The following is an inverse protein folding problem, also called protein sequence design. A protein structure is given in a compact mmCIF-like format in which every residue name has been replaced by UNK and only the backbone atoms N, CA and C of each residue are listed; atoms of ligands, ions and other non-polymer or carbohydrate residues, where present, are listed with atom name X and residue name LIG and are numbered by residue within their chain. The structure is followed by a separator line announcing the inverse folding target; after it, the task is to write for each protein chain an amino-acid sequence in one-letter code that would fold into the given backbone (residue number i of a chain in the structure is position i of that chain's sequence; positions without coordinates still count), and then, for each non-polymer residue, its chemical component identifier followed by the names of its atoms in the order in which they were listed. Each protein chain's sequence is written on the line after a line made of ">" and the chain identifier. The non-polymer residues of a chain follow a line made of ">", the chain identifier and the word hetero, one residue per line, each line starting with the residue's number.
data_IF_633857966351
#
_entry.id   IF_633857966351
#
_cell.length_a   1.000
_cell.length_b   1.000
_cell.length_c   1.000
_cell.angle_alpha   90.00
_cell.angle_beta   90.00
_cell.angle_gamma   90.00
#
_symmetry.space_group_name_H-M   'P 1'
#
loop_
_entity.id
_entity.type
_entity.pdbx_description
1 polymer ?
#
# COMPACT_ATOMS: atom_id res chain seq x y z
N UNK A 1 96.83 7.75 16.27
CA UNK A 1 95.12 7.68 16.63
C UNK A 1 94.63 8.45 15.99
N UNK A 2 94.02 8.24 14.85
CA UNK A 2 92.96 8.51 13.86
C UNK A 2 92.14 7.40 13.50
N UNK A 3 91.10 6.97 13.68
CA UNK A 3 89.80 5.96 13.73
C UNK A 3 89.19 6.85 12.79
N UNK A 4 89.19 6.38 11.31
CA UNK A 4 88.47 7.08 10.65
C UNK A 4 86.93 7.12 11.15
N UNK A 5 85.87 8.13 10.95
CA UNK A 5 84.33 8.21 11.00
C UNK A 5 83.52 7.68 9.83
N UNK A 6 84.52 7.12 9.27
CA UNK A 6 83.61 6.07 8.08
C UNK A 6 82.72 5.10 8.02
N UNK A 7 83.12 4.66 9.24
CA UNK A 7 82.41 2.57 9.33
C UNK A 7 81.31 3.03 10.63
N UNK A 8 80.99 4.13 11.12
CA UNK A 8 80.39 4.05 12.09
C UNK A 8 78.79 4.84 11.13
N UNK A 9 79.37 5.52 10.10
CA UNK A 9 78.14 5.81 9.47
C UNK A 9 77.23 4.81 8.61
N UNK A 10 77.87 4.17 8.12
CA UNK A 10 77.53 3.19 7.26
C UNK A 10 76.25 1.92 7.98
N UNK A 11 76.91 1.61 9.61
CA UNK A 11 76.29 0.81 10.50
C UNK A 11 75.32 1.45 10.94
N UNK A 12 75.36 2.78 10.98
CA UNK A 12 74.05 3.41 11.85
C UNK A 12 72.70 3.49 10.44
N UNK A 13 73.29 3.50 9.27
CA UNK A 13 72.62 3.94 8.02
C UNK A 13 71.68 2.00 7.96
N UNK A 14 72.90 1.19 7.87
CA UNK A 14 71.97 0.03 7.82
C UNK A 14 71.11 -0.97 8.82
N UNK A 15 71.58 -0.44 9.91
CA UNK A 15 70.34 -0.41 11.36
C UNK A 15 68.80 0.57 10.98
N UNK A 16 68.84 1.18 10.29
CA UNK A 16 67.70 2.12 9.48
C UNK A 16 66.81 1.38 8.65
N UNK A 17 67.98 0.87 7.64
CA UNK A 17 67.30 -0.08 6.65
C UNK A 17 66.52 -0.94 7.17
N UNK A 18 66.90 -1.58 7.86
CA UNK A 18 66.77 -3.39 8.76
C UNK A 18 65.53 -3.05 9.21
N UNK A 19 65.32 -1.99 9.96
CA UNK A 19 63.97 -1.14 11.19
C UNK A 19 62.90 -0.87 10.17
N UNK A 20 63.14 -0.11 9.12
CA UNK A 20 62.63 0.04 8.65
C UNK A 20 61.76 -1.17 7.07
N UNK A 21 62.53 -1.79 7.27
CA UNK A 21 61.83 -3.19 6.07
C UNK A 21 61.34 -4.01 6.90
N UNK A 22 61.54 -4.23 8.23
CA UNK A 22 60.64 -4.83 9.36
C UNK A 22 59.37 -4.18 10.07
N UNK A 23 59.21 -2.99 10.06
CA UNK A 23 58.29 -2.61 10.15
C UNK A 23 57.11 -2.35 8.96
N UNK A 24 57.57 -1.97 7.34
CA UNK A 24 56.58 -2.41 6.58
C UNK A 24 56.23 -3.85 6.48
N UNK A 25 57.39 -5.05 6.23
CA UNK A 25 56.37 -5.99 6.53
C UNK A 25 55.24 -6.64 7.34
N UNK A 26 55.62 -6.07 8.50
CA UNK A 26 54.44 -5.99 9.57
C UNK A 26 53.54 -5.64 9.77
N UNK A 27 53.54 -4.52 9.39
CA UNK A 27 52.12 -3.76 8.41
C UNK A 27 51.48 -3.95 7.44
N UNK A 28 52.52 -4.86 6.29
CA UNK A 28 51.69 -5.72 5.27
C UNK A 28 51.45 -7.20 5.60
N UNK A 29 51.79 -7.70 6.85
CA UNK A 29 50.78 -8.97 7.36
C UNK A 29 49.88 -8.82 8.49
N UNK A 30 49.79 -7.72 8.55
CA UNK A 30 48.47 -6.88 9.53
C UNK A 30 47.17 -6.97 8.52
N UNK A 31 47.31 -6.63 6.84
CA UNK A 31 46.79 -6.20 5.73
C UNK A 31 46.43 -7.75 5.30
N UNK A 32 46.72 -8.82 5.32
CA UNK A 32 46.92 -10.24 5.05
C UNK A 32 46.04 -10.56 5.92
N UNK A 33 45.67 -10.75 6.91
CA UNK A 33 44.97 -11.27 7.93
C UNK A 33 43.69 -10.89 7.84
N UNK A 34 43.33 -9.24 7.41
CA UNK A 34 42.30 -9.25 7.01
C UNK A 34 41.27 -9.30 6.04
N UNK A 35 42.08 -9.90 5.21
CA UNK A 35 41.08 -10.71 3.48
C UNK A 35 40.86 -12.06 3.46
N UNK A 36 40.64 -13.19 5.02
CA UNK A 36 40.32 -14.28 4.96
C UNK A 36 39.04 -14.33 6.06
N UNK A 37 37.98 -13.42 5.96
CA UNK A 37 36.51 -13.33 6.50
C UNK A 37 35.79 -13.88 5.32
N UNK A 38 35.20 -15.12 5.10
CA UNK A 38 34.15 -15.43 4.30
C UNK A 38 33.30 -15.08 4.30
N UNK A 39 32.79 -13.63 3.60
CA UNK A 39 31.61 -13.20 3.63
C UNK A 39 30.63 -14.06 2.94
N UNK A 40 29.77 -14.18 4.57
CA UNK A 40 28.27 -14.39 4.21
C UNK A 40 27.67 -13.12 3.30
N UNK A 41 27.26 -13.31 2.18
CA UNK A 41 26.58 -12.72 1.33
C UNK A 41 25.31 -11.77 2.61
N UNK A 42 25.70 -11.04 2.83
CA UNK A 42 25.06 -9.96 3.44
C UNK A 42 23.81 -9.78 2.00
N UNK A 43 22.91 -10.11 2.19
CA UNK A 43 21.96 -9.47 1.27
C UNK A 43 21.38 -8.41 1.19
N UNK A 44 22.11 -7.25 0.53
CA UNK A 44 21.77 -5.85 0.19
C UNK A 44 20.46 -5.60 0.39
N UNK A 45 20.46 -5.16 2.14
CA UNK A 45 18.85 -4.54 2.27
C UNK A 45 18.46 -3.31 1.33
N UNK A 46 17.50 -3.57 0.44
CA UNK A 46 17.34 -2.86 -0.67
C UNK A 46 16.20 -3.17 -1.31
N UNK A 47 15.49 -2.45 -2.46
CA UNK A 47 14.49 -2.79 -3.64
C UNK A 47 14.78 -3.42 -4.60
N UNK A 48 14.44 -4.49 -4.86
CA UNK A 48 14.94 -5.16 -6.60
C UNK A 48 13.10 -5.24 -6.92
N UNK A 49 13.06 -4.65 -8.06
CA UNK A 49 11.94 -4.59 -8.99
C UNK A 49 12.37 -6.19 -10.21
N UNK A 50 11.30 -7.12 -10.01
CA UNK A 50 11.98 -8.53 -10.84
C UNK A 50 10.90 -8.43 -12.13
N UNK A 51 11.75 -8.01 -13.09
CA UNK A 51 10.23 -8.29 -14.09
C UNK A 51 11.12 -9.02 -15.35
N UNK A 52 10.98 -9.49 -16.84
CA UNK A 52 11.22 -9.79 -17.53
C UNK A 52 11.60 -8.83 -18.77
N UNK A 53 12.03 -7.09 -18.72
CA UNK A 53 12.61 -6.56 -19.70
C UNK A 53 14.32 -6.84 -19.70
N UNK A 54 14.63 -7.02 -20.49
CA UNK A 54 15.88 -6.97 -21.17
C UNK A 54 15.88 -5.50 -22.03
N UNK A 55 16.72 -4.49 -21.16
CA UNK A 55 17.32 -3.51 -21.07
C UNK A 55 17.77 -3.46 -22.69
N UNK A 56 16.92 -4.07 -24.22
CA UNK A 56 17.75 -3.52 -25.11
C UNK A 56 17.23 -1.88 -25.56
N UNK A 57 18.65 -1.68 -25.79
CA UNK A 57 18.23 0.11 -26.39
C UNK A 57 17.28 0.46 -27.13
N UNK A 58 16.18 0.71 -27.01
CA UNK A 58 15.13 1.07 -28.40
C UNK A 58 15.67 1.35 -29.70
N UNK A 59 15.97 0.78 -30.50
CA UNK A 59 15.89 1.51 -31.99
C UNK A 59 14.50 1.78 -32.30
N UNK A 60 14.51 3.12 -32.66
CA UNK A 60 12.76 4.24 -33.35
C UNK A 60 12.77 3.53 -34.42
N UNK A 61 12.02 2.44 -34.52
CA UNK A 61 10.51 1.97 -35.04
C UNK A 61 9.50 2.77 -34.98
N UNK A 62 8.35 1.91 -35.87
CA UNK A 62 7.09 3.39 -35.71
C UNK A 62 6.37 2.26 -35.47
N UNK A 63 5.94 2.86 -34.07
CA UNK A 63 5.00 2.23 -33.22
C UNK A 63 3.22 1.79 -33.91
N UNK A 64 3.15 0.37 -34.33
CA UNK A 64 2.33 0.17 -34.84
C UNK A 64 1.39 -0.12 -33.70
N UNK A 65 -0.30 0.55 -33.66
CA UNK A 65 -1.30 0.70 -32.83
C UNK A 65 -1.26 -0.63 -31.89
N UNK A 66 -0.82 -1.26 -31.08
CA UNK A 66 -0.65 -2.08 -30.44
C UNK A 66 -2.69 -2.64 -29.86
N UNK A 67 -2.92 -3.65 -29.97
CA UNK A 67 -4.42 -4.19 -29.10
C UNK A 67 -4.06 -3.58 -27.82
N UNK A 68 -4.48 -2.96 -26.97
CA UNK A 68 -4.74 -3.18 -25.52
C UNK A 68 -4.83 -4.08 -24.85
N UNK A 69 -3.52 -5.06 -24.85
CA UNK A 69 -3.55 -6.50 -24.34
C UNK A 69 -4.08 -6.44 -22.93
N UNK A 70 -4.71 -7.28 -22.32
CA UNK A 70 -5.28 -7.35 -20.61
C UNK A 70 -3.56 -7.08 -20.22
N UNK A 71 -3.80 -6.56 -18.74
CA UNK A 71 -2.45 -6.40 -17.69
C UNK A 71 -2.60 -8.05 -17.67
N UNK A 72 -0.84 -8.28 -17.37
CA UNK A 72 -0.58 -9.14 -16.51
C UNK A 72 -0.59 -8.88 -14.98
N UNK A 73 -1.12 -9.42 -13.85
CA UNK A 73 -0.87 -9.11 -12.62
C UNK A 73 0.20 -9.34 -12.13
N UNK A 74 1.35 -9.04 -10.84
CA UNK A 74 1.93 -9.58 -10.19
C UNK A 74 2.12 -11.13 -10.03
N UNK A 75 0.94 -11.41 -9.73
CA UNK A 75 0.24 -12.97 -9.63
C UNK A 75 0.04 -13.73 -10.49
N UNK A 76 -0.23 -13.22 -11.91
CA UNK A 76 0.09 -14.26 -13.20
C UNK A 76 1.83 -14.36 -13.29
N UNK A 77 2.86 -13.53 -12.76
CA UNK A 77 3.99 -13.53 -13.21
C UNK A 77 4.93 -14.60 -11.92
N UNK A 78 4.31 -15.39 -10.97
CA UNK A 78 4.94 -16.30 -10.27
C UNK A 78 6.51 -16.66 -10.81
N UNK A 79 6.63 -16.95 -12.13
CA UNK A 79 7.51 -17.52 -13.25
C UNK A 79 8.69 -17.05 -12.88
N UNK A 80 8.28 -15.56 -12.88
CA UNK A 80 9.94 -14.92 -12.58
C UNK A 80 10.51 -15.02 -10.94
N UNK A 81 10.06 -15.34 -10.08
CA UNK A 81 10.74 -15.38 -8.65
C UNK A 81 10.31 -16.63 -8.13
N UNK A 82 9.37 -17.88 -8.86
CA UNK A 82 9.17 -19.40 -7.93
C UNK A 82 10.46 -20.02 -8.06
N UNK A 83 11.25 -20.00 -8.63
CA UNK A 83 12.31 -21.17 -8.26
C UNK A 83 13.31 -20.75 -6.81
N UNK A 84 13.14 -18.88 -6.28
CA UNK A 84 13.83 -18.37 -5.29
C UNK A 84 12.73 -18.64 -4.16
N UNK A 85 11.95 -19.07 -3.82
CA UNK A 85 10.61 -19.83 -3.28
C UNK A 85 10.73 -21.18 -2.57
N UNK A 86 11.70 -22.02 -3.39
CA UNK A 86 12.39 -23.27 -3.03
C UNK A 86 13.38 -23.50 -1.54
N UNK A 87 12.34 -24.28 -1.01
CA UNK A 87 13.05 -24.69 0.33
C UNK A 87 12.28 -23.38 2.04
N UNK A 88 12.07 -22.26 1.22
CA UNK A 88 11.66 -21.29 2.14
C UNK A 88 10.12 -21.70 2.97
N UNK A 89 10.12 -21.12 4.42
CA UNK A 89 9.13 -21.20 4.38
C UNK A 89 8.28 -19.83 4.16
N UNK A 90 6.95 -20.04 3.37
CA UNK A 90 6.71 -18.70 2.97
C UNK A 90 5.09 -18.05 3.59
N UNK A 91 5.17 -17.13 3.88
CA UNK A 91 4.00 -16.70 4.56
C UNK A 91 2.79 -15.36 3.55
N UNK A 92 1.73 -15.88 3.50
CA UNK A 92 0.81 -14.87 2.38
C UNK A 92 0.57 -14.21 3.29
N UNK A 93 0.37 -12.64 2.86
CA UNK A 93 -0.57 -11.85 3.35
C UNK A 93 -1.37 -11.30 1.77
N UNK A 94 -2.61 -12.05 2.36
CA UNK A 94 -4.07 -12.17 1.23
C UNK A 94 -5.16 -12.46 1.83
N UNK A 95 -6.26 -12.51 0.69
CA UNK A 95 -7.63 -11.92 0.85
C UNK A 95 -9.10 -12.61 -0.44
N UNK A 96 -9.54 -12.81 -0.56
CA UNK A 96 -10.44 -13.38 -1.59
C UNK A 96 -10.40 -12.92 -2.95
N UNK A 97 -9.43 -11.67 -2.79
CA UNK A 97 -8.85 -11.05 -3.95
C UNK A 97 -7.39 -11.89 -4.77
N UNK A 98 -6.64 -12.28 -4.05
CA UNK A 98 -5.46 -12.87 -4.36
C UNK A 98 -5.87 -14.50 -4.98
N UNK A 99 -6.40 -14.37 -6.06
CA UNK A 99 -6.40 -14.90 -7.02
C UNK A 99 -5.94 -15.15 -8.23
N UNK A 100 -5.61 -16.07 -9.15
CA UNK A 100 -4.78 -15.95 -10.29
C UNK A 100 -5.76 -17.21 -11.26
N UNK A 101 -6.20 -16.65 -12.09
CA UNK A 101 -7.11 -17.54 -12.71
C UNK A 101 -7.86 -18.25 -12.22
N UNK A 102 -8.78 -17.61 -11.11
CA UNK A 102 -9.85 -18.21 -10.39
C UNK A 102 -9.28 -19.29 -9.48
N UNK A 103 -8.28 -19.30 -8.89
CA UNK A 103 -7.52 -20.56 -7.83
C UNK A 103 -6.66 -19.32 -7.10
N UNK A 104 -7.32 -19.45 -5.76
CA UNK A 104 -6.28 -18.56 -4.66
C UNK A 104 -4.91 -18.84 -4.35
N UNK A 105 -3.78 -18.04 -4.40
CA UNK A 105 -2.89 -18.30 -4.91
C UNK A 105 -2.20 -18.91 -3.41
N UNK A 106 -2.31 -19.04 -2.35
CA UNK A 106 -2.12 -20.38 -1.18
C UNK A 106 -2.37 -21.49 -2.35
N UNK A 107 -3.17 -21.86 -2.88
CA UNK A 107 -3.74 -22.99 -3.25
C UNK A 107 -2.65 -23.50 -4.51
N UNK A 108 -2.83 -22.64 -5.38
CA UNK A 108 -1.55 -22.18 -6.21
C UNK A 108 0.27 -22.44 -5.94
N UNK A 109 0.59 -22.03 -4.60
CA UNK A 109 2.22 -22.39 -4.34
C UNK A 109 2.08 -23.10 -3.72
N UNK A 110 0.77 -24.17 -3.00
CA UNK A 110 0.75 -25.34 -2.80
C UNK A 110 0.84 -26.55 -3.10
N UNK A 111 0.04 -26.43 -4.69
CA UNK A 111 0.47 -26.91 -5.69
C UNK A 111 1.32 -27.29 -6.67
N UNK A 112 2.04 -26.21 -6.16
CA UNK A 112 3.59 -25.87 -7.02
C UNK A 112 4.85 -27.07 -5.71
N UNK A 113 4.32 -27.71 -5.03
CA UNK A 113 4.88 -27.69 -3.71
C UNK A 113 5.89 -27.00 -2.89
N UNK A 114 5.12 -26.34 -3.08
CA UNK A 114 6.16 -25.05 -1.77
C UNK A 114 5.63 -24.67 -0.54
N UNK A 115 6.13 -24.60 0.48
CA UNK A 115 6.41 -24.72 2.07
C UNK A 115 5.28 -23.34 2.55
N UNK A 116 4.22 -23.13 1.98
CA UNK A 116 3.24 -22.04 2.95
C UNK A 116 3.04 -23.08 4.54
N UNK A 117 3.52 -21.82 4.94
CA UNK A 117 3.37 -22.17 6.53
C UNK A 117 2.51 -21.25 7.29
N UNK A 118 2.43 -20.51 7.05
CA UNK A 118 0.87 -19.40 7.53
C UNK A 118 0.43 -18.24 6.25
N UNK A 119 -0.90 -17.65 6.62
CA UNK A 119 -1.26 -16.94 6.03
C UNK A 119 -1.37 -15.96 7.09
N UNK A 120 -2.02 -14.12 6.68
CA UNK A 120 -1.97 -13.30 6.85
C UNK A 120 -3.10 -12.55 6.86
N UNK A 121 -4.52 -12.58 6.72
CA UNK A 121 -5.70 -11.87 6.66
C UNK A 121 -5.89 -10.70 7.34
N UNK A 122 -6.35 -9.66 6.23
CA UNK A 122 -6.57 -8.23 7.05
C UNK A 122 -8.50 -8.30 7.13
N UNK A 123 -8.54 -7.21 7.04
CA UNK A 123 -10.20 -6.86 7.58
C UNK A 123 -11.40 -7.77 7.16
N UNK A 124 -11.43 -7.95 6.11
CA UNK A 124 -12.43 -8.88 5.40
C UNK A 124 -12.33 -10.27 5.05
N UNK A 125 -11.67 -10.79 5.80
CA UNK A 125 -11.56 -12.37 6.05
C UNK A 125 -10.51 -12.95 4.63
N UNK A 126 -10.49 -14.38 4.46
CA UNK A 126 -9.47 -14.38 3.19
C UNK A 126 -9.79 -15.56 2.40
N UNK A 127 -10.96 -15.93 2.84
CA UNK A 127 -11.89 -16.87 1.37
C UNK A 127 -12.94 -15.79 1.10
N UNK A 128 -13.02 -14.63 1.70
CA UNK A 128 -14.63 -14.26 1.36
C UNK A 128 -15.82 -14.44 1.69
N UNK A 129 -15.62 -15.70 3.06
CA UNK A 129 -16.79 -16.00 3.51
C UNK A 129 -17.03 -15.49 4.92
N UNK A 130 -16.75 -14.31 5.04
CA UNK A 130 -16.81 -13.82 6.51
C UNK A 130 -16.33 -12.14 6.59
N UNK A 131 -17.43 -11.56 7.50
CA UNK A 131 -17.72 -10.43 7.56
C UNK A 131 -16.49 -9.71 7.90
N UNK A 132 -16.71 -8.13 8.08
CA UNK A 132 -15.64 -6.91 8.21
C UNK A 132 -15.63 -7.30 9.89
N UNK A 133 -14.68 -7.43 10.50
CA UNK A 133 -14.32 -7.19 11.82
C UNK A 133 -15.27 -8.29 12.70
N UNK A 134 -15.41 -9.53 11.97
CA UNK A 134 -15.60 -10.79 13.00
C UNK A 134 -14.47 -11.22 12.81
N UNK A 135 -14.36 -11.45 14.46
CA UNK A 135 -12.68 -12.60 14.81
C UNK A 135 -12.56 -13.50 14.44
N UNK A 136 -11.43 -13.47 13.25
CA UNK A 136 -10.68 -14.29 12.65
C UNK A 136 -9.99 -14.74 13.81
N UNK A 137 -10.32 -14.92 14.93
CA UNK A 137 -9.69 -15.71 16.23
C UNK A 137 -8.71 -16.93 15.14
N UNK A 138 -7.19 -16.92 15.87
CA UNK A 138 -6.48 -17.79 14.91
C UNK A 138 -6.86 -19.30 14.42
N UNK A 139 -7.41 -19.09 13.08
CA UNK A 139 -8.26 -20.13 12.53
C UNK A 139 -7.18 -20.97 11.73
N UNK A 140 -7.81 -21.84 11.27
CA UNK A 140 -7.09 -22.95 10.25
C UNK A 140 -7.76 -22.69 8.85
N UNK A 141 -7.35 -22.04 7.74
CA UNK A 141 -8.23 -22.54 6.45
C UNK A 141 -8.66 -23.90 6.21
N UNK A 142 -9.82 -24.40 6.85
CA UNK A 142 -10.50 -25.51 6.37
C UNK A 142 -9.90 -26.60 4.91
N UNK A 143 -9.79 -25.74 4.25
CA UNK A 143 -9.51 -26.38 2.86
C UNK A 143 -7.82 -26.65 2.65
N UNK A 144 -6.91 -25.89 3.48
CA UNK A 144 -5.63 -26.78 2.92
C UNK A 144 -4.52 -26.89 4.50
N UNK A 145 -5.14 -26.93 5.80
CA UNK A 145 -4.69 -27.18 7.13
C UNK A 145 -3.80 -25.70 7.17
N UNK A 146 -3.87 -24.47 6.56
CA UNK A 146 -2.72 -23.59 7.05
C UNK A 146 -3.66 -22.68 8.16
N UNK A 147 -2.61 -22.36 8.84
CA UNK A 147 -2.79 -21.36 10.00
C UNK A 147 -3.03 -19.43 9.27
N UNK A 148 -4.27 -19.47 9.66
CA UNK A 148 -4.64 -17.76 9.34
C UNK A 148 -4.97 -17.00 10.74
N UNK A 149 -3.90 -15.93 10.63
CA UNK A 149 -4.12 -15.17 11.61
C UNK A 149 -4.29 -13.89 10.87
N UNK A 150 -5.32 -13.00 11.92
CA UNK A 150 -5.97 -11.60 11.59
C UNK A 150 -4.86 -10.63 11.69
N UNK A 151 -4.54 -9.67 10.97
CA UNK A 151 -4.26 -8.45 10.68
C UNK A 151 -4.91 -7.14 11.09
N UNK A 152 -6.00 -7.20 11.88
CA UNK A 152 -7.21 -6.73 12.00
C UNK A 152 -6.91 -6.53 14.02
N UNK A 153 -8.30 -5.33 13.88
CA UNK A 153 -8.00 -4.92 15.39
C UNK A 153 -7.11 -4.62 15.95
N UNK A 154 -7.13 -5.40 17.35
CA UNK A 154 -5.34 -5.03 18.04
C UNK A 154 -4.18 -5.77 17.80
N UNK A 155 -4.63 -6.41 16.77
CA UNK A 155 -3.24 -7.24 15.71
C UNK A 155 -3.00 -7.12 14.28
N UNK A 156 -2.80 -5.48 14.14
CA UNK A 156 -2.85 -4.70 13.06
C UNK A 156 -0.83 -5.01 12.07
N UNK A 157 -0.46 -5.56 13.17
CA UNK A 157 1.09 -5.69 12.41
C UNK A 157 1.36 -6.96 13.22
N UNK A 158 1.70 -8.10 11.90
CA UNK A 158 2.98 -9.17 12.80
C UNK A 158 3.88 -9.26 13.66
N UNK A 159 3.61 -9.50 14.80
CA UNK A 159 4.72 -10.14 15.95
C UNK A 159 5.56 -10.32 15.57
N UNK A 160 6.82 -10.42 16.32
CA UNK A 160 8.01 -11.09 16.09
C UNK A 160 7.65 -12.59 16.09
N UNK A 161 6.77 -13.33 16.84
CA UNK A 161 6.19 -14.55 17.43
C UNK A 161 5.65 -15.04 16.46
N UNK A 162 4.75 -14.29 15.06
CA UNK A 162 4.08 -14.48 14.46
C UNK A 162 5.06 -14.89 12.80
N UNK A 163 6.68 -14.67 13.00
CA UNK A 163 7.30 -14.44 12.05
C UNK A 163 8.81 -15.67 12.12
N UNK A 164 8.50 -16.15 13.57
CA UNK A 164 9.59 -16.80 13.63
C UNK A 164 9.84 -18.27 12.80
N UNK A 165 8.52 -18.48 12.42
CA UNK A 165 8.58 -19.94 11.19
C UNK A 165 8.16 -19.05 10.08
N UNK A 166 8.98 -18.02 9.89
CA UNK A 166 8.86 -17.35 8.04
C UNK A 166 10.09 -16.82 7.96
N UNK A 167 10.51 -16.96 6.13
CA UNK A 167 11.57 -16.65 5.86
C UNK A 167 11.08 -15.57 5.11
N UNK A 168 10.08 -15.76 4.05
CA UNK A 168 9.77 -14.69 3.44
C UNK A 168 8.14 -14.30 2.96
N UNK A 169 7.75 -13.16 3.25
CA UNK A 169 6.38 -12.82 3.10
C UNK A 169 5.82 -12.34 1.62
N UNK A 170 4.49 -12.92 1.33
CA UNK A 170 4.15 -12.85 -0.07
C UNK A 170 2.79 -11.78 0.15
N UNK A 171 2.76 -10.47 -0.32
CA UNK A 171 1.59 -9.54 -0.21
C UNK A 171 1.43 -9.42 -1.06
N UNK A 172 -0.69 -9.83 -1.64
CA UNK A 172 -0.76 -9.73 -2.47
C UNK A 172 -2.25 -9.42 -2.45
N UNK A 173 -2.70 -8.05 -2.38
CA UNK A 173 -3.74 -7.83 -2.22
C UNK A 173 -4.54 -6.60 -2.47
N UNK A 174 -5.83 -6.80 -3.63
CA UNK A 174 -6.16 -6.11 -4.84
C UNK A 174 -6.62 -4.69 -3.78
N UNK A 175 -5.90 -3.69 -3.87
CA UNK A 175 -6.39 -1.88 -3.46
C UNK A 175 -7.15 -1.43 -4.23
N UNK A 176 -7.47 -0.12 -4.02
CA UNK A 176 -8.61 0.71 -4.76
C UNK A 176 -7.90 1.92 -4.92
N UNK A 177 -6.70 2.35 -4.50
CA UNK A 177 -5.81 3.48 -4.49
C UNK A 177 -6.42 4.87 -3.53
N UNK A 178 -6.53 4.60 -2.59
CA UNK A 178 -7.64 5.58 -1.80
C UNK A 178 -6.53 5.48 -0.02
N UNK A 179 -6.12 6.67 0.18
CA UNK A 179 -5.69 6.54 1.64
C UNK A 179 -6.18 5.82 2.53
N UNK A 180 -7.30 5.95 2.80
CA UNK A 180 -8.27 5.62 4.18
C UNK A 180 -8.96 4.03 3.71
N UNK A 181 -8.41 3.50 2.81
CA UNK A 181 -8.41 2.25 2.35
C UNK A 181 -6.60 1.33 2.64
N UNK A 182 -7.43 0.27 4.22
CA UNK A 182 -6.41 -0.06 4.60
C UNK A 182 -5.54 -1.16 4.61
N UNK A 183 -5.50 -1.14 3.46
CA UNK A 183 -4.79 -2.29 2.87
C UNK A 183 -2.79 -2.41 2.31
N UNK A 184 -3.37 -0.45 1.98
CA UNK A 184 -1.91 0.14 2.46
C UNK A 184 -1.17 0.42 4.02
N UNK A 185 -2.13 0.36 4.95
CA UNK A 185 -1.89 0.31 6.17
C UNK A 185 -0.98 -0.85 6.67
N UNK A 186 -1.99 -2.37 6.18
CA UNK A 186 -1.70 -3.25 6.43
C UNK A 186 -0.22 -3.46 5.66
N UNK A 187 -0.14 -3.08 4.59
CA UNK A 187 1.34 -3.42 3.90
C UNK A 187 2.61 -2.75 4.63
N UNK A 188 2.46 -1.70 4.91
CA UNK A 188 3.36 -0.58 5.59
C UNK A 188 3.76 -1.56 7.17
N UNK A 189 3.04 -2.10 8.12
CA UNK A 189 2.94 -2.90 9.37
C UNK A 189 3.60 -4.18 8.55
N UNK A 190 3.24 -4.91 7.78
CA UNK A 190 3.52 -6.17 7.61
C UNK A 190 5.70 -5.80 7.17
N UNK A 191 5.70 -4.67 6.05
CA UNK A 191 7.52 -4.16 5.43
C UNK A 191 7.82 -4.07 7.09
N UNK A 192 7.72 -2.73 7.85
CA UNK A 192 8.17 -2.58 9.04
C UNK A 192 8.39 -3.74 10.04
N UNK A 193 7.46 -5.17 10.55
CA UNK A 193 7.47 -6.09 10.99
C UNK A 193 8.80 -7.13 10.43
N UNK A 194 8.59 -6.96 9.19
CA UNK A 194 9.21 -7.82 8.32
C UNK A 194 11.33 -7.21 8.26
N UNK A 195 11.34 -5.62 8.24
CA UNK A 195 12.43 -5.03 8.00
C UNK A 195 12.98 -5.49 9.62
N UNK A 196 12.47 -5.49 10.81
CA UNK A 196 11.84 -5.81 12.41
C UNK A 196 13.34 -6.40 12.54
N UNK A 197 12.09 -7.69 11.40
CA UNK A 197 13.33 -9.31 12.22
C UNK A 197 13.47 -10.00 10.46
N UNK A 198 14.12 -9.29 9.88
CA UNK A 198 15.32 -9.84 8.57
C UNK A 198 14.68 -10.70 8.26
N UNK A 199 13.03 -10.33 7.84
CA UNK A 199 12.51 -11.41 6.85
C UNK A 199 12.31 -10.47 5.00
N UNK A 200 12.35 -11.28 4.04
CA UNK A 200 11.99 -10.94 2.74
C UNK A 200 10.54 -10.57 2.75
N UNK A 201 10.17 -9.39 1.69
CA UNK A 201 8.66 -9.40 1.36
C UNK A 201 8.91 -9.06 0.01
N UNK A 202 8.18 -9.69 -0.96
CA UNK A 202 7.92 -9.99 -1.89
C UNK A 202 6.55 -9.13 -2.45
N UNK A 203 6.24 -8.09 -3.00
CA UNK A 203 4.70 -7.16 -3.28
C UNK A 203 4.31 -7.81 -4.77
N UNK A 204 3.55 -8.82 -4.88
CA UNK A 204 2.81 -9.56 -6.10
C UNK A 204 1.66 -7.53 -6.65
N UNK A 205 2.36 -7.31 -7.48
CA UNK A 205 1.80 -5.61 -8.02
C UNK A 205 0.54 -5.94 -8.43
N UNK A 206 -0.99 -5.45 -8.30
CA UNK A 206 -1.90 -4.82 -8.79
C UNK A 206 -2.35 -3.67 -9.32
N UNK A 207 -3.13 -3.30 -10.62
CA UNK A 207 -3.54 -2.32 -11.07
C UNK A 207 -4.12 -1.33 -10.10
N UNK A 208 -4.16 -0.06 -9.84
CA UNK A 208 -5.03 0.72 -9.11
C UNK A 208 -6.22 0.73 -10.13
N UNK A 209 -7.66 0.42 -9.54
CA UNK A 209 -8.21 0.95 -10.46
C UNK A 209 -8.78 2.69 -10.56
N UNK A 210 -8.08 3.71 -9.61
CA UNK A 210 -8.23 4.56 -9.14
C UNK A 210 -6.65 5.44 -9.11
N UNK A 211 -6.19 4.83 -10.15
CA UNK A 211 -4.17 5.14 -10.48
C UNK A 211 -3.92 6.24 -11.99
N UNK A 212 -5.03 6.90 -12.33
CA UNK A 212 -4.93 7.80 -13.23
C UNK A 212 -5.40 9.20 -12.91
N UNK A 213 -5.11 9.54 -11.10
CA UNK A 213 -5.00 10.94 -11.17
C UNK A 213 -4.47 10.90 -9.64
N UNK A 214 -3.89 12.05 -8.93
CA UNK A 214 -4.09 12.00 -7.83
C UNK A 214 -4.44 13.45 -7.55
N UNK A 215 -5.23 13.12 -6.04
CA UNK A 215 -6.21 14.24 -5.49
C UNK A 215 -6.10 14.40 -4.28
N UNK A 216 -6.41 15.12 -3.24
CA UNK A 216 -6.78 15.37 -1.84
C UNK A 216 -6.33 16.39 -1.54
N UNK A 217 -5.83 16.65 -0.19
CA UNK A 217 -4.93 16.73 1.01
C UNK A 217 -4.18 15.95 0.88
N UNK A 218 -2.47 16.23 1.36
CA UNK A 218 -1.58 15.85 2.07
C UNK A 218 -2.12 15.27 3.37
N UNK A 219 -1.74 14.10 3.83
CA UNK A 219 -1.53 13.63 5.44
C UNK A 219 -1.14 14.55 6.20
N UNK A 220 -1.44 15.26 6.68
CA UNK A 220 -0.34 15.96 8.40
C UNK A 220 -0.20 14.83 9.25
N UNK A 221 0.66 15.14 9.57
CA UNK A 221 1.36 13.96 10.82
C UNK A 221 0.37 14.08 12.03
N UNK A 222 -0.14 14.43 12.23
CA UNK A 222 -0.78 14.97 13.36
C UNK A 222 -2.22 14.16 13.48
N UNK A 223 -2.60 13.89 12.07
CA UNK A 223 -3.33 13.09 11.67
C UNK A 223 -3.40 11.59 11.19
N UNK A 224 -1.90 11.16 11.58
CA UNK A 224 -1.47 9.71 11.42
C UNK A 224 -2.34 9.06 12.02
N UNK A 225 -2.84 7.75 11.42
CA UNK A 225 -3.72 6.88 11.91
C UNK A 225 -4.07 5.66 11.04
N UNK A 226 -4.25 4.29 11.52
CA UNK A 226 -4.71 3.37 10.45
C UNK A 226 -5.34 3.24 9.39
N UNK A 227 -6.17 4.40 8.75
CA UNK A 227 -6.85 5.09 7.72
C UNK A 227 -6.09 6.23 7.07
N UNK A 228 -4.78 5.92 7.80
CA UNK A 228 -3.67 7.05 6.72
C UNK A 228 -2.25 7.26 7.65
N UNK A 229 -1.71 6.39 6.97
CA UNK A 229 -0.04 6.56 7.57
C UNK A 229 1.01 7.25 7.10
N UNK A 230 1.01 7.81 5.66
CA UNK A 230 2.26 8.20 5.29
C UNK A 230 1.30 9.68 4.75
N UNK A 231 2.17 11.09 4.61
CA UNK A 231 2.27 12.06 3.62
C UNK A 231 1.57 12.01 2.35
N UNK A 232 0.69 11.28 2.15
CA UNK A 232 0.58 11.35 0.68
C UNK A 232 -1.08 11.67 0.54
N UNK A 233 -1.90 11.86 -0.62
CA UNK A 233 -2.96 12.54 -0.64
C UNK A 233 -4.08 11.48 -0.51
N UNK A 234 -5.41 12.18 -0.29
CA UNK A 234 -6.19 11.31 -0.24
C UNK A 234 -6.29 10.13 -1.47
N UNK A 235 -6.34 10.16 -2.70
CA UNK A 235 -6.01 9.68 -3.82
C UNK A 235 -4.59 10.01 -4.18
N UNK A 236 -3.92 8.95 -3.80
CA UNK A 236 -2.24 9.01 -4.27
C UNK A 236 -2.12 8.13 -6.22
N UNK A 237 -2.74 7.40 -6.32
CA UNK A 237 -2.33 7.46 -7.73
C UNK A 237 -1.73 6.46 -7.99
N UNK A 238 -0.89 5.46 -7.21
CA UNK A 238 0.37 4.61 -7.21
C UNK A 238 -0.67 2.98 -7.29
N UNK A 239 0.27 1.98 -8.16
CA UNK A 239 0.22 0.74 -7.43
C UNK A 239 0.45 0.32 -6.32
N UNK A 240 -0.01 -0.62 -6.00
CA UNK A 240 0.73 -0.94 -4.39
C UNK A 240 2.07 -1.50 -3.95
N UNK A 241 2.72 -2.12 -5.78
CA UNK A 241 4.19 -2.13 -5.79
C UNK A 241 4.63 -1.01 -5.84
N UNK A 242 4.78 0.44 -6.50
CA UNK A 242 5.02 1.57 -6.21
C UNK A 242 4.78 2.36 -5.00
N UNK A 243 3.96 1.83 -4.24
CA UNK A 243 3.82 2.15 -3.26
C UNK A 243 4.65 1.81 -2.28
N UNK A 244 4.74 0.28 -1.79
CA UNK A 244 6.06 -0.39 -1.04
C UNK A 244 7.28 0.50 -1.36
N UNK A 245 7.66 0.32 -2.62
CA UNK A 245 9.27 1.72 -3.15
C UNK A 245 8.82 2.33 -2.12
N UNK A 246 7.93 3.35 -2.08
CA UNK A 246 8.47 4.17 -1.59
C UNK A 246 8.03 4.08 -0.55
N UNK A 247 7.37 3.63 0.07
CA UNK A 247 7.51 3.71 2.16
C UNK A 247 9.39 2.98 2.11
N UNK A 248 9.67 2.17 1.22
CA UNK A 248 10.70 1.60 1.60
C UNK A 248 12.34 3.39 1.56
N UNK A 249 11.73 3.59 -0.18
CA UNK A 249 12.95 4.82 -0.21
C UNK A 249 12.79 6.53 0.05
N UNK A 250 11.50 6.53 1.03
CA UNK A 250 11.49 7.64 1.55
C UNK A 250 11.76 7.33 3.31
N UNK A 251 11.70 5.91 3.78
CA UNK A 251 12.04 5.73 5.01
C UNK A 251 11.15 6.24 5.89
N UNK A 252 9.76 5.50 5.45
CA UNK A 252 8.72 5.85 6.38
C UNK A 252 8.37 4.81 7.33
N UNK A 253 8.94 3.48 7.66
CA UNK A 253 9.02 2.72 8.54
C UNK A 253 9.91 3.26 9.63
N UNK A 254 9.27 2.67 10.85
CA UNK A 254 9.70 2.95 11.99
C UNK A 254 11.14 2.80 12.25
N UNK A 255 12.10 3.81 12.63
CA UNK A 255 13.31 4.72 12.48
C UNK A 255 14.04 4.92 11.66
N UNK A 256 13.52 4.51 10.15
CA UNK A 256 13.89 4.68 9.31
C UNK A 256 14.36 3.16 8.59
N UNK A 257 14.31 2.10 9.36
CA UNK A 257 14.70 1.07 8.77
C UNK A 257 14.25 0.59 6.98
N UNK A 258 14.65 -0.18 6.49
CA UNK A 258 14.33 -0.55 4.97
C UNK A 258 14.34 -2.45 5.36
N UNK A 259 13.03 -2.49 4.71
CA UNK A 259 12.61 -4.24 4.47
C UNK A 259 13.46 -4.18 3.34
N UNK A 260 13.59 -5.64 3.31
CA UNK A 260 14.37 -6.23 1.87
C UNK A 260 13.10 -6.96 1.37
N UNK A 261 13.11 -5.76 0.25
CA UNK A 261 11.64 -5.65 -0.88
C UNK A 261 11.79 -6.39 -1.92
N UNK A 262 11.31 -7.21 -2.33
CA UNK A 262 10.89 -7.87 -4.29
C UNK A 262 9.48 -7.05 -4.76
N UNK A 263 9.61 -6.23 -5.25
CA UNK A 263 8.10 -6.15 -6.73
C UNK A 263 8.24 -6.90 -7.63
N UNK A 264 7.12 -7.45 -7.99
CA UNK A 264 6.39 -8.23 -8.79
C UNK A 264 5.91 -7.02 -9.80
N UNK A 265 6.16 -6.18 -10.84
CA UNK A 265 5.24 -5.21 -11.18
C UNK A 265 4.24 -5.98 -12.68
N UNK A 266 3.44 -5.38 -12.55
CA UNK A 266 2.31 -5.87 -13.90
C UNK A 266 3.03 -5.32 -15.29
N UNK A 267 2.52 -6.29 -15.95
CA UNK A 267 2.93 -6.13 -17.63
C UNK A 267 1.36 -5.71 -18.47
N UNK A 268 2.22 -4.74 -19.46
CA UNK A 268 0.36 -4.62 -20.01
C UNK A 268 0.44 -3.30 -19.43
N UNK A 269 0.28 -2.79 -18.12
CA UNK A 269 -0.45 -1.68 -17.24
C UNK A 269 0.09 -0.21 -17.47
N UNK A 270 -0.67 0.68 -17.47
CA UNK A 270 -0.71 2.49 -17.12
C UNK A 270 -1.20 2.98 -16.58
N UNK A 271 -0.80 4.03 -16.13
CA UNK A 271 -1.97 4.52 -15.22
C UNK A 271 -2.99 5.02 -15.56
N UNK A 272 -2.89 5.37 -16.84
CA UNK A 272 -4.46 6.05 -17.97
C UNK A 272 -5.29 4.36 -18.04
N UNK A 273 -4.49 3.41 -17.83
CA UNK A 273 -5.56 2.31 -18.16
C UNK A 273 -6.88 2.27 -17.28
N UNK A 274 -7.91 1.84 -18.05
CA UNK A 274 -8.76 1.88 -16.93
C UNK A 274 -8.89 -0.10 -16.42
N UNK A 275 -8.99 -0.26 -15.66
CA UNK A 275 -9.33 -1.60 -15.00
C UNK A 275 -10.13 -1.97 -13.94
N UNK A 276 -11.12 -2.96 -14.47
CA UNK A 276 -11.96 -3.49 -13.65
C UNK A 276 -12.08 -4.39 -12.62
N UNK A 277 -12.22 -4.18 -11.47
CA UNK A 277 -12.01 -5.22 -10.41
C UNK A 277 -12.34 -6.81 -10.84
N UNK A 278 -12.18 -7.86 -11.07
CA UNK A 278 -12.91 -9.45 -11.49
C UNK A 278 -13.08 -9.93 -9.95
N UNK A 279 -12.92 -9.15 -8.72
CA UNK A 279 -13.44 -9.51 -7.53
C UNK A 279 -13.42 -8.75 -6.40
N UNK A 280 -14.83 -8.49 -6.10
CA UNK A 280 -15.03 -6.98 -5.38
C UNK A 280 -13.76 -7.12 -4.10
N UNK A 281 -13.50 -5.93 -3.89
CA UNK A 281 -12.21 -5.65 -2.61
C UNK A 281 -12.70 -5.16 -0.97
N UNK A 282 -14.29 -5.18 -0.99
CA UNK A 282 -14.93 -5.23 -0.07
C UNK A 282 -16.35 -5.46 -0.14
N UNK A 283 -16.77 -5.75 0.62
CA UNK A 283 -18.46 -6.04 1.01
C UNK A 283 -19.24 -4.98 0.54
N UNK A 284 -19.08 -4.09 0.55
CA UNK A 284 -19.30 -2.17 0.13
C UNK A 284 -19.02 -1.78 -0.92
N UNK A 285 -18.16 -2.20 -2.10
CA UNK A 285 -17.28 -1.49 -2.68
C UNK A 285 -17.44 -3.14 -4.46
N UNK A 286 -18.75 -3.35 -4.61
CA UNK A 286 -19.12 -4.06 -5.29
C UNK A 286 -18.98 -3.52 -6.82
N UNK A 287 -19.08 -2.57 -7.20
CA UNK A 287 -19.32 -2.47 -8.76
C UNK A 287 -17.72 -1.18 -8.83
N UNK A 288 -17.59 -1.20 -10.29
CA UNK A 288 -16.50 0.34 -10.88
C UNK A 288 -16.88 1.59 -10.39
N UNK A 289 -18.52 1.69 -10.18
CA UNK A 289 -19.22 3.13 -10.09
C UNK A 289 -18.86 3.31 -8.22
N UNK A 290 -18.95 2.38 -7.22
CA UNK A 290 -18.86 2.60 -6.21
C UNK A 290 -17.04 3.05 -5.84
N UNK A 291 -16.38 2.08 -6.55
CA UNK A 291 -15.09 2.14 -6.53
C UNK A 291 -14.39 3.99 -6.98
N UNK A 292 -14.94 4.18 -8.03
CA UNK A 292 -14.92 5.74 -8.55
C UNK A 292 -15.33 6.64 -7.65
N UNK A 293 -16.77 6.04 -7.22
CA UNK A 293 -16.76 6.94 -5.92
C UNK A 293 -16.71 7.55 -4.29
N UNK A 294 -15.78 6.00 -4.21
CA UNK A 294 -15.13 5.92 -2.83
C UNK A 294 -13.80 7.23 -2.28
N UNK A 295 -13.38 7.94 -2.91
CA UNK A 295 -12.60 8.52 -2.83
C UNK A 295 -13.48 9.91 -2.54
N UNK A 296 -14.58 9.83 -2.79
CA UNK A 296 -15.79 10.99 -3.11
C UNK A 296 -16.03 10.70 -1.34
N UNK A 297 -16.94 9.63 -1.29
CA UNK A 297 -18.43 9.73 -0.64
C UNK A 297 -17.49 9.09 0.79
N UNK A 298 -16.48 8.23 0.61
CA UNK A 298 -16.56 7.97 2.53
C UNK A 298 -15.76 8.80 3.56
N UNK A 299 -15.97 10.20 2.75
CA UNK A 299 -15.06 11.35 3.84
C UNK A 299 -16.94 11.18 4.71
N UNK A 300 -17.88 11.07 4.12
CA UNK A 300 -19.57 11.01 5.01
C UNK A 300 -19.44 9.98 6.23
N UNK A 301 -18.19 9.15 6.01
CA UNK A 301 -18.20 7.82 7.06
C UNK A 301 -18.57 8.74 8.76
N UNK A 302 -17.34 9.74 8.46
CA UNK A 302 -17.32 10.70 10.28
C UNK A 302 -18.69 11.91 10.16
N UNK A 303 -19.77 11.40 8.92
CA UNK A 303 -20.55 12.41 9.19
C UNK A 303 -21.99 11.84 9.86
N UNK A 304 -23.11 12.52 9.67
CA UNK A 304 -24.70 11.53 10.22
C UNK A 304 -25.19 11.44 8.81
N UNK A 305 -24.62 11.41 7.62
CA UNK A 305 -25.46 11.24 5.90
C UNK A 305 -24.86 9.91 5.82
N UNK A 306 -25.90 9.34 5.41
CA UNK A 306 -25.75 7.45 4.64
C UNK A 306 -25.47 7.57 3.62
N UNK A 307 -24.30 6.28 3.17
CA UNK A 307 -23.42 6.69 2.35
C UNK A 307 -24.07 5.33 0.88
N UNK A 308 -25.52 4.85 1.65
CA UNK A 308 -25.94 3.50 1.14
C UNK A 308 -25.63 2.22 1.61
N UNK A 309 -24.50 2.32 2.44
CA UNK A 309 -24.57 1.27 3.62
C UNK A 309 -25.81 0.57 3.97
N UNK A 310 -25.64 -0.52 3.70
CA UNK A 310 -27.23 -1.53 3.83
C UNK A 310 -28.05 -0.92 3.03
N UNK A 311 -27.57 -0.89 1.53
CA UNK A 311 -28.38 -0.87 0.25
C UNK A 311 -27.93 -1.75 -0.76
N UNK A 312 -28.80 -2.22 -1.82
CA UNK A 312 -28.26 -2.71 -2.87
C UNK A 312 -27.05 -1.99 -3.82
N UNK A 313 -26.60 -0.99 -3.46
CA UNK A 313 -25.89 0.15 -4.06
C UNK A 313 -25.15 1.05 -2.78
N UNK A 314 -24.77 0.39 -1.91
CA UNK A 314 -23.32 1.26 -1.12
C UNK A 314 -22.31 2.04 -2.03
N UNK A 315 -21.87 2.64 -1.18
CA UNK A 315 -20.90 4.01 -2.28
C UNK A 315 -21.76 4.71 -3.61
N UNK A 316 -23.04 4.23 -3.76
CA UNK A 316 -23.70 5.22 -4.84
C UNK A 316 -24.82 5.83 -4.70
N UNK A 317 -24.92 6.26 -3.48
CA UNK A 317 -26.68 6.63 -2.74
C UNK A 317 -25.52 7.49 -1.79
N UNK A 318 -26.20 8.40 -1.58
CA UNK A 318 -26.00 9.54 -0.36
C UNK A 318 -27.28 10.19 0.04
N UNK A 319 -27.63 10.20 1.17
CA UNK A 319 -28.77 10.94 1.86
C UNK A 319 -29.04 11.16 3.35
N UNK A 320 -29.71 11.54 3.57
CA UNK A 320 -30.14 11.74 5.37
C UNK A 320 -31.77 11.39 5.36
N UNK A 321 -32.35 11.75 6.63
CA UNK A 321 -33.63 11.35 7.00
C UNK A 321 -34.32 12.90 7.25
N UNK A 322 -33.22 14.19 7.55
CA UNK A 322 -33.57 15.03 7.80
C UNK A 322 -33.32 16.34 6.61
N UNK A 323 -32.89 15.82 5.26
CA UNK A 323 -32.44 16.29 4.05
C UNK A 323 -33.93 16.45 3.58
N UNK A 324 -34.60 17.80 2.91
CA UNK A 324 -36.26 18.14 2.17
C UNK A 324 -36.50 16.90 1.81
N UNK A 325 -37.51 16.93 1.08
CA UNK A 325 -38.05 15.79 0.29
C UNK A 325 -37.36 15.72 -0.59
N UNK A 326 -37.19 14.64 -1.83
CA UNK A 326 -36.51 14.86 -3.09
C UNK A 326 -37.35 13.59 -3.72
N UNK A 327 -36.98 13.68 -4.99
CA UNK A 327 -37.38 12.83 -5.76
C UNK A 327 -36.71 11.19 -5.82
N UNK A 328 -35.78 11.13 -5.31
CA UNK A 328 -35.07 9.88 -4.57
C UNK A 328 -34.99 9.75 -3.41
N UNK A 329 -35.19 8.40 -3.30
CA UNK A 329 -35.28 8.44 -1.53
C UNK A 329 -35.12 6.74 -1.52
N UNK A 330 -34.04 6.46 0.11
CA UNK A 330 -33.78 4.95 -0.05
C UNK A 330 -33.41 4.58 2.06
N UNK A 331 -33.56 3.33 2.26
CA UNK A 331 -33.72 2.95 3.59
C UNK A 331 -32.81 1.92 3.68
N UNK A 332 -31.62 2.42 4.50
CA UNK A 332 -30.66 1.32 5.02
C UNK A 332 -31.15 0.56 5.67
N UNK A 333 -30.96 -0.98 5.30
CA UNK A 333 -31.13 -2.01 6.00
C UNK A 333 -30.11 -3.14 6.88
N UNK A 334 -30.05 -3.98 7.67
CA UNK A 334 -28.76 -4.85 7.87
C UNK A 334 -27.92 -5.74 7.15
N UNK A 335 -27.39 -5.92 6.32
CA UNK A 335 -26.78 -6.37 4.95
C UNK A 335 -25.60 -7.05 5.27
N UNK A 336 -24.97 -8.12 4.75
CA UNK A 336 -23.56 -8.44 5.14
C UNK A 336 -22.81 -7.27 4.50
N UNK A 337 -21.46 -6.95 5.36
CA UNK A 337 -20.76 -6.02 5.54
C UNK A 337 -21.36 -4.69 5.52
N UNK A 338 -22.72 -4.96 6.25
CA UNK A 338 -22.82 -3.26 6.82
C UNK A 338 -24.59 -3.72 8.02
N UNK A 339 -24.10 -4.53 9.13
CA UNK A 339 -25.11 -5.58 10.00
C UNK A 339 -25.78 -3.70 10.66
N UNK A 340 -24.96 -3.27 10.52
CA UNK A 340 -25.67 -1.62 11.91
C UNK A 340 -25.38 -0.07 10.91
N UNK A 341 -25.71 -0.43 9.64
CA UNK A 341 -25.56 0.64 8.93
C UNK A 341 -25.99 2.18 9.16
N UNK A 342 -25.48 3.08 8.98
CA UNK A 342 -25.54 4.17 9.58
C UNK A 342 -27.35 4.80 8.64
N UNK A 343 -27.84 5.46 10.02
CA UNK A 343 -29.85 5.93 9.14
C UNK A 343 -30.32 4.37 9.12
N UNK A 344 -29.89 3.19 10.33
CA UNK A 344 -30.97 2.30 9.80
C UNK A 344 -32.00 2.19 9.93
N UNK A 345 -32.97 1.52 9.46
CA UNK A 345 -34.46 1.56 9.10
C UNK A 345 -35.27 3.17 9.30
N UNK A 346 -34.54 3.81 8.76
CA UNK A 346 -35.04 5.19 8.54
C UNK A 346 -35.22 5.78 7.08
N UNK A 347 -36.01 6.00 6.58
CA UNK A 347 -36.42 6.96 4.92
C UNK A 347 -35.40 8.13 4.82
N UNK A 348 -34.07 7.65 4.09
CA UNK A 348 -33.44 8.70 3.77
C UNK A 348 -34.03 9.20 2.71
N UNK A 349 -34.32 10.85 2.32
CA UNK A 349 -34.19 11.51 0.83
C UNK A 349 -32.60 11.55 0.75
N UNK A 350 -32.01 12.01 -0.63
CA UNK A 350 -30.65 12.37 -1.13
C UNK A 350 -31.13 12.14 -2.65
N UNK A 351 -29.08 11.42 -3.13
CA UNK A 351 -29.27 11.08 -4.54
C UNK A 351 -28.96 9.87 -5.00
N UNK A 352 -28.92 9.46 -6.07
CA UNK A 352 -28.92 8.45 -6.56
C UNK A 352 -27.14 8.43 -7.56
N UNK A 353 -26.48 8.29 -7.54
CA UNK A 353 -25.08 8.62 -8.41
C UNK A 353 -24.75 7.25 -9.24
N UNK A 354 -25.27 6.11 -9.02
CA UNK A 354 -25.41 5.38 -10.33
C UNK A 354 -25.06 5.16 -11.63
N UNK A 355 -26.30 6.35 -12.13
CA UNK A 355 -25.97 6.20 -13.46
C UNK A 355 -25.24 7.55 -13.85
N UNK A 356 -24.38 8.19 -12.98
CA UNK A 356 -23.14 8.89 -14.03
C UNK A 356 -21.97 8.50 -13.54
N UNK A 357 -21.77 7.09 -12.70
CA UNK A 357 -20.40 6.90 -13.00
C UNK A 357 -19.82 6.30 -14.01
N UNK A 358 -20.43 6.20 -15.08
CA UNK A 358 -19.85 5.78 -15.81
C UNK A 358 -18.39 6.62 -16.63
N UNK A 359 -18.40 7.83 -16.48
CA UNK A 359 -17.71 8.43 -16.28
C UNK A 359 -16.59 8.41 -15.75
N UNK A 360 -15.51 8.29 -16.11
CA UNK A 360 -14.24 8.47 -14.99
C UNK A 360 -14.06 9.60 -14.65
N UNK A 361 -13.84 9.94 -13.18
CA UNK A 361 -13.59 11.13 -12.76
C UNK A 361 -11.78 11.01 -12.52
N UNK A 362 -11.80 12.84 -12.61
CA UNK A 362 -9.95 12.49 -12.40
C UNK A 362 -9.94 13.72 -11.29
N UNK A 363 -10.67 13.89 -10.55
CA UNK A 363 -10.84 14.77 -9.47
C UNK A 363 -12.25 14.01 -8.07
N UNK A 364 -11.87 14.18 -6.59
CA UNK A 364 -12.49 13.64 -5.74
C UNK A 364 -13.58 15.40 -5.59
N UNK A 365 -14.95 14.47 -5.84
CA UNK A 365 -16.06 15.70 -5.98
C UNK A 365 -16.94 16.15 -4.77
N UNK A 366 -15.65 17.16 -4.20
CA UNK A 366 -16.72 17.91 -2.72
C UNK A 366 -17.60 18.84 -2.59
N UNK A 367 -18.43 18.58 -3.79
CA UNK A 367 -19.95 19.48 -4.19
C UNK A 367 -20.20 18.24 -3.47
N UNK A 368 -20.45 16.81 -3.29
CA UNK A 368 -21.43 16.03 -2.70
C UNK A 368 -21.19 16.90 -0.87
N UNK A 369 -20.17 16.67 -0.70
CA UNK A 369 -20.09 17.21 1.07
C UNK A 369 -20.63 18.61 1.09
N UNK A 370 -20.38 19.89 0.00
CA UNK A 370 -21.07 20.81 0.34
C UNK A 370 -22.36 20.83 0.37
N UNK A 371 -23.18 20.34 -1.04
CA UNK A 371 -24.99 20.03 -0.64
C UNK A 371 -25.24 19.35 0.34
N UNK A 372 -24.49 18.30 0.77
CA UNK A 372 -24.89 17.31 1.85
C UNK A 372 -24.73 18.29 3.35
N UNK A 373 -24.33 19.38 3.55
CA UNK A 373 -24.06 20.24 4.94
C UNK A 373 -25.06 21.13 4.39
N UNK A 374 -25.14 21.81 3.31
CA UNK A 374 -26.24 22.48 2.64
C UNK A 374 -28.06 22.18 3.13
N UNK A 375 -28.21 20.52 2.50
CA UNK A 375 -29.20 20.61 2.89
C UNK A 375 -29.63 19.91 4.39
N UNK A 376 -28.60 19.68 5.29
CA UNK A 376 -29.11 19.64 6.25
C UNK A 376 -29.44 20.82 7.29
N UNK A 377 -28.42 21.90 6.42
CA UNK A 377 -28.32 23.25 7.46
C UNK A 377 -28.16 23.43 9.13
N UNK A 378 -29.11 23.55 9.36
CA UNK A 378 -29.36 23.50 11.11
C UNK A 378 -30.38 22.25 11.70
N UNK A 379 -31.27 21.57 10.70
CA UNK A 379 -31.54 20.31 11.09
C UNK A 379 -31.20 19.02 11.53
N UNK A 380 -29.76 19.16 11.36
CA UNK A 380 -29.28 17.81 12.04
C UNK A 380 -27.44 18.21 11.70
N UNK A 381 -26.91 18.00 13.20
CA UNK A 381 -25.55 17.45 13.12
C UNK A 381 -25.24 17.00 11.83
N UNK A 382 -24.12 17.79 11.27
CA UNK A 382 -23.10 17.38 9.95
C UNK A 382 -22.35 16.18 9.82
N UNK A 383 -21.27 16.80 10.67
CA UNK A 383 -20.03 16.04 11.23
C UNK A 383 -20.06 15.91 12.51
N UNK A 384 -20.55 14.71 12.93
CA UNK A 384 -20.94 13.93 14.79
C UNK A 384 -19.45 13.30 15.14
N UNK A 385 -18.12 12.75 14.13
CA UNK A 385 -17.00 12.45 14.41
C UNK A 385 -15.73 13.24 13.85
N UNK A 386 -15.78 14.06 14.44
CA UNK A 386 -14.74 15.51 14.31
C UNK A 386 -13.45 14.91 13.95
N UNK A 387 -12.68 13.63 14.86
CA UNK A 387 -11.34 13.55 14.99
C UNK A 387 -11.12 12.54 14.01
N UNK A 388 -12.68 12.02 13.94
CA UNK A 388 -12.11 10.83 12.85
C UNK A 388 -12.57 11.65 11.54
N UNK A 389 -12.92 12.33 11.18
CA UNK A 389 -13.24 13.40 9.75
C UNK A 389 -12.08 13.96 9.43
N UNK A 390 -11.28 14.55 10.58
CA UNK A 390 -9.92 15.27 10.04
C UNK A 390 -8.75 13.80 9.83
N UNK A 391 -8.96 12.12 10.29
CA UNK A 391 -8.27 11.12 10.07
C UNK A 391 -8.68 10.95 8.67
N UNK A 392 -9.24 11.00 7.93
CA UNK A 392 -9.68 10.48 7.01
C UNK A 392 -9.35 11.91 5.90
N UNK A 393 -9.53 13.09 6.34
CA UNK A 393 -8.94 13.93 5.38
C UNK A 393 -7.52 14.18 5.44
N UNK A 394 -7.21 13.54 6.42
CA UNK A 394 -5.51 13.62 6.97
C UNK A 394 -5.15 15.31 7.07
N UNK A 395 -5.93 16.09 7.51
CA UNK A 395 -5.88 17.51 7.95
C UNK A 395 -7.55 17.83 8.89
N UNK A 396 -6.94 18.84 9.49
CA UNK A 396 -8.55 19.81 10.03
C UNK A 396 -8.87 20.99 9.22
N UNK A 397 -8.21 21.18 8.25
CA UNK A 397 -8.28 22.47 7.23
C UNK A 397 -9.65 22.27 6.73
N UNK A 398 -9.77 20.74 5.53
CA UNK A 398 -11.01 20.77 5.35
C UNK A 398 -12.09 20.94 5.83
N UNK A 399 -12.42 20.37 7.17
CA UNK A 399 -13.58 20.62 8.25
C UNK A 399 -13.97 22.15 8.13
N UNK A 400 -12.70 22.93 8.63
CA UNK A 400 -12.68 24.41 8.76
C UNK A 400 -13.53 25.06 7.34
N UNK A 401 -12.66 24.61 6.18
CA UNK A 401 -13.09 24.87 4.99
C UNK A 401 -14.63 24.72 4.96
N UNK A 402 -15.12 23.82 4.93
CA UNK A 402 -16.15 23.42 4.94
C UNK A 402 -17.28 24.17 5.96
N UNK A 403 -17.44 24.26 7.26
CA UNK A 403 -18.35 25.01 7.81
C UNK A 403 -17.76 27.13 7.82
N UNK A 404 -16.90 27.06 6.89
CA UNK A 404 -16.71 28.93 6.43
C UNK A 404 -17.62 28.72 5.34
N UNK A 405 -18.08 27.92 4.82
CA UNK A 405 -18.66 27.93 3.27
C UNK A 405 -18.07 28.05 2.11
N UNK A 406 -16.77 27.92 2.41
CA UNK A 406 -15.86 27.81 1.09
C UNK A 406 -16.46 26.62 -0.03
N UNK A 407 -16.16 27.19 -1.27
CA UNK A 407 -16.64 26.24 -2.39
C UNK A 407 -15.70 25.20 -2.91
N UNK A 408 -15.93 24.61 -3.54
CA UNK A 408 -14.76 23.26 -4.33
C UNK A 408 -13.90 24.16 -4.70
N UNK A 409 -13.44 25.02 -5.77
CA UNK A 409 -12.60 25.33 -5.94
C UNK A 409 -11.63 26.11 -5.10
N UNK A 410 -12.17 26.56 -4.08
CA UNK A 410 -11.14 27.39 -3.35
C UNK A 410 -10.54 26.14 -2.41
N UNK A 411 -11.23 25.34 -1.36
CA UNK A 411 -10.65 24.31 -1.10
C UNK A 411 -9.58 23.41 -1.85
N UNK A 412 -9.76 23.37 -3.06
CA UNK A 412 -8.83 22.65 -3.85
C UNK A 412 -7.30 23.73 -4.13
N UNK A 413 -7.50 24.95 -4.18
CA UNK A 413 -6.54 25.64 -4.38
C UNK A 413 -5.30 25.65 -3.17
N UNK A 414 -5.90 25.33 -1.71
CA UNK A 414 -5.12 24.73 -0.95
C UNK A 414 -4.29 23.51 -0.89
N UNK A 415 -4.58 22.82 -1.53
CA UNK A 415 -4.37 21.00 -1.89
C UNK A 415 -3.00 21.35 -2.99
N UNK A 416 -2.92 21.94 -3.89
CA UNK A 416 -2.09 22.09 -5.19
C UNK A 416 -0.62 21.63 -4.40
N UNK A 417 -0.07 23.16 -3.67
CA UNK A 417 1.15 23.39 -3.04
C UNK A 417 1.40 21.28 -2.43
N UNK A 418 0.70 20.93 -1.83
CA UNK A 418 1.24 20.04 -1.46
C UNK A 418 1.00 18.47 -2.79
N UNK A 419 -0.14 18.72 -3.35
CA UNK A 419 -0.19 17.28 -4.70
C UNK A 419 1.38 18.49 -5.51
N UNK A 420 1.80 19.10 -5.72
CA UNK A 420 2.77 19.41 -6.15
C UNK A 420 4.03 19.15 -6.11
N UNK A 421 4.36 18.92 -4.75
CA UNK A 421 5.33 18.24 -3.89
C UNK A 421 5.21 16.98 -4.12
N UNK A 422 4.30 16.53 -4.28
CA UNK A 422 4.16 14.95 -3.73
C UNK A 422 4.32 13.84 -5.13
N UNK A 423 3.74 14.89 -5.99
CA UNK A 423 4.28 14.53 -7.52
C UNK A 423 5.84 13.70 -8.20
N UNK A 424 6.22 15.13 -7.41
CA UNK A 424 7.84 15.39 -7.73
C UNK A 424 8.55 14.02 -6.60
N UNK A 425 8.13 13.84 -5.96
CA UNK A 425 8.28 12.09 -4.78
C UNK A 425 8.11 11.32 -5.56
N UNK A 426 6.74 11.54 -5.65
CA UNK A 426 6.22 9.81 -6.41
C UNK A 426 7.28 9.54 -7.44
N UNK A 427 7.13 10.65 -8.73
CA UNK A 427 7.74 10.27 -9.79
C UNK A 427 9.21 9.64 -9.60
N UNK A 428 10.04 9.69 -9.01
CA UNK A 428 11.08 8.62 -8.42
C UNK A 428 10.89 7.04 -8.05
N UNK A 429 9.52 6.80 -7.98
CA UNK A 429 9.15 5.58 -7.71
C UNK A 429 7.89 4.80 -8.71
N UNK A 430 8.09 5.25 -9.35
CA UNK A 430 6.72 4.81 -10.58
C UNK A 430 7.56 3.54 -11.51
N UNK A 431 6.67 2.72 -11.45
CA UNK A 431 7.10 1.67 -12.12
C UNK A 431 6.38 1.86 -13.53
N UNK A 432 5.51 2.57 -14.10
CA UNK A 432 4.42 2.30 -14.96
C UNK A 432 4.20 4.19 -15.79
N UNK A 433 4.37 3.87 -17.03
CA UNK A 433 3.86 5.05 -17.47
C UNK A 433 2.45 6.13 -17.74
#
# INVERSE_FOLDING_TARGET
>A
MKISKDKVLLFKIQKYTKLLCLKTIFVFLLFSCVQNVKGEHAATVGTVVIDDTVKVARTLFPMERQEVKKPLLGIDRLHLFVDSLAGKRIAVVGNQTSVVQGVHLVDTLLSLKLNVVKVFSPEHGFRGDVDAGEKVHHSIDEKTGIPLVSLYGNNKKPSPQQLVDVDIVIYDIQDVGVRFYTFISTLHYVMEACAENNKQVVVLDRPNPNGHYVDGPILEKEFKSFVGMHPVPIVYGMTIGEYATMINGEGWLNNGIRCNLWVIPCKNYKHKLKYTLPVAPSPNLRTDGAIALYPSLCLFEATTVSIGRGTDKPFEYYGHPRFPKMDFSFTPVPTPGAKTPPQMNKLCYGYDLSNGSSKRSYEINLNYLIQARDLLGDSAVFIDQNGFFNRLAGTATLKEQLYKGWSSKEIRETWKPGLDAFMIIRKKYLLYE
#
